data_IF_429752967830
#
_entry.id   IF_429752967830
#
_cell.length_a   1.000
_cell.length_b   1.000
_cell.length_c   1.000
_cell.angle_alpha   90.00
_cell.angle_beta   90.00
_cell.angle_gamma   90.00
#
_symmetry.space_group_name_H-M   'P 1'
#
loop_
_entity.id
_entity.type
_entity.pdbx_description
1 polymer ?
#
# COMPACT_ATOMS: atom_id res chain seq x y z
N UNK A 1 -1.41 28.50 -4.46
CA UNK A 1 -0.41 27.23 -3.54
C UNK A 1 -1.30 26.81 -2.69
N UNK A 2 -2.06 27.11 -1.82
CA UNK A 2 -2.84 26.31 -0.80
C UNK A 2 -4.14 24.94 -1.68
N UNK A 3 -4.39 25.53 -3.01
CA UNK A 3 -5.19 25.23 -3.37
C UNK A 3 -4.48 22.89 -4.26
N UNK A 4 -3.70 23.11 -4.92
CA UNK A 4 -2.79 22.00 -5.04
C UNK A 4 -2.69 21.52 -3.60
N UNK A 5 -2.26 21.96 -2.45
CA UNK A 5 -2.27 21.05 -0.88
C UNK A 5 -3.22 20.01 -0.75
N UNK A 6 -4.63 20.66 -1.40
CA UNK A 6 -5.34 19.97 -0.83
C UNK A 6 -5.83 18.91 -1.76
N UNK A 7 -5.56 18.56 -3.19
CA UNK A 7 -5.87 18.17 -4.50
C UNK A 7 -4.93 16.64 -3.51
N UNK A 8 -3.69 17.24 -3.69
CA UNK A 8 -2.55 16.52 -3.07
C UNK A 8 -3.10 15.31 -1.96
N UNK A 9 -3.47 16.09 -0.57
CA UNK A 9 -3.97 15.49 0.13
C UNK A 9 -5.30 14.25 0.10
N UNK A 10 -5.57 14.92 -1.00
CA UNK A 10 -7.15 14.15 -1.15
C UNK A 10 -6.40 13.15 -2.24
N UNK A 11 -5.67 12.92 -3.05
CA UNK A 11 -5.24 12.04 -3.21
C UNK A 11 -4.25 10.97 -2.75
N UNK A 12 -3.81 11.37 -1.34
CA UNK A 12 -3.20 10.41 -0.39
C UNK A 12 -4.42 9.95 0.11
N UNK A 13 -5.21 10.52 0.66
CA UNK A 13 -6.21 9.83 1.23
C UNK A 13 -6.62 8.94 0.58
N UNK A 14 -7.31 8.89 -1.00
CA UNK A 14 -8.19 7.95 -1.64
C UNK A 14 -6.51 6.94 -1.73
N UNK A 15 -5.28 6.65 -2.12
CA UNK A 15 -4.42 6.15 -1.89
C UNK A 15 -4.44 5.12 -0.63
N UNK A 16 -4.43 5.82 0.42
CA UNK A 16 -4.54 4.95 1.39
C UNK A 16 -5.33 4.14 2.11
N UNK A 17 -6.42 4.38 1.48
CA UNK A 17 -8.00 3.79 1.85
C UNK A 17 -8.01 3.01 0.95
N UNK A 18 -7.69 2.89 -0.10
CA UNK A 18 -7.40 1.75 -1.53
C UNK A 18 -6.38 0.74 -1.38
N UNK A 19 -5.47 1.22 -0.57
CA UNK A 19 -4.32 0.54 -0.18
C UNK A 19 -5.07 -0.74 0.69
N UNK A 20 -5.64 0.01 2.22
CA UNK A 20 -6.03 -0.59 3.24
C UNK A 20 -7.48 -1.62 2.64
N UNK A 21 -7.77 -1.29 1.91
CA UNK A 21 -9.05 -2.24 1.76
C UNK A 21 -8.44 -3.76 0.65
N UNK A 22 -7.60 -2.97 -0.22
CA UNK A 22 -6.70 -4.47 -1.01
C UNK A 22 -5.90 -5.21 -0.21
N UNK A 23 -5.38 -4.42 0.73
CA UNK A 23 -5.05 -5.20 1.98
C UNK A 23 -5.39 -6.33 3.03
N UNK A 24 -6.87 -5.95 3.30
CA UNK A 24 -8.07 -6.75 3.86
C UNK A 24 -7.80 -7.85 2.83
N UNK A 25 -8.25 -7.19 1.59
CA UNK A 25 -9.05 -8.64 0.56
C UNK A 25 -7.92 -9.78 0.30
N UNK A 26 -6.89 -9.19 0.12
CA UNK A 26 -5.27 -10.29 -0.08
C UNK A 26 -4.78 -10.44 1.39
N UNK A 27 -4.93 -10.51 2.20
CA UNK A 27 -5.04 -11.38 3.97
C UNK A 27 -6.53 -12.26 4.07
N UNK A 28 -7.66 -11.90 3.47
CA UNK A 28 -8.08 -13.06 3.20
C UNK A 28 -8.60 -13.81 2.40
N UNK A 29 -7.87 -13.72 1.15
CA UNK A 29 -7.84 -14.50 -0.12
C UNK A 29 -6.78 -15.55 0.20
N UNK A 30 -5.28 -15.05 0.52
CA UNK A 30 -4.02 -15.89 0.76
C UNK A 30 -3.36 -15.67 1.49
N UNK A 31 -3.69 -17.05 2.55
CA UNK A 31 -3.46 -18.01 3.60
C UNK A 31 -1.80 -17.25 4.32
N UNK A 32 -0.92 -18.40 2.71
CA UNK A 32 0.58 -18.35 3.19
C UNK A 32 1.34 -17.05 2.58
N UNK A 33 0.62 -16.69 1.89
CA UNK A 33 1.61 -15.04 0.88
C UNK A 33 0.85 -14.14 1.39
N UNK A 34 -0.06 -13.98 1.48
CA UNK A 34 -0.12 -12.21 2.01
C UNK A 34 0.57 -11.47 2.86
N UNK A 35 0.89 -12.13 3.99
CA UNK A 35 1.84 -11.55 4.56
C UNK A 35 3.14 -11.05 3.86
N UNK A 36 3.66 -12.38 3.23
CA UNK A 36 5.20 -11.79 2.35
C UNK A 36 4.88 -10.74 1.32
N UNK A 37 3.59 -10.89 0.89
CA UNK A 37 2.80 -10.08 -0.47
C UNK A 37 2.84 -8.93 -0.07
N UNK A 38 2.39 -8.51 1.19
CA UNK A 38 2.10 -7.34 2.17
C UNK A 38 3.41 -6.55 2.93
N UNK A 39 4.25 -7.18 3.24
CA UNK A 39 5.71 -6.89 3.35
C UNK A 39 5.48 -6.73 5.23
N UNK A 40 4.14 -7.33 5.94
CA UNK A 40 3.98 -6.88 7.28
C UNK A 40 4.07 -8.30 8.18
N UNK A 41 4.57 -8.16 9.47
CA UNK A 41 4.03 -9.33 10.48
C UNK A 41 2.36 -9.69 10.73
N UNK A 42 2.55 -10.73 11.31
CA UNK A 42 1.33 -11.59 11.07
C UNK A 42 0.34 -10.76 12.24
N UNK A 43 0.82 -9.83 13.48
CA UNK A 43 0.40 -8.84 14.58
C UNK A 43 -0.36 -7.99 13.40
N UNK A 44 0.08 -7.63 12.53
CA UNK A 44 -0.23 -6.36 11.80
C UNK A 44 -1.08 -6.76 10.58
N UNK A 45 -1.03 -7.99 10.09
CA UNK A 45 -2.03 -8.60 9.57
C UNK A 45 -3.35 -8.98 10.05
N UNK A 46 -3.35 -9.49 11.31
CA UNK A 46 -4.52 -9.62 12.10
C UNK A 46 -5.34 -8.62 12.76
N UNK A 47 -4.58 -7.81 13.01
CA UNK A 47 -5.26 -6.65 13.29
C UNK A 47 -5.75 -5.45 12.34
N UNK A 48 -5.12 -5.81 10.73
CA UNK A 48 -5.46 -5.17 9.97
C UNK A 48 -6.66 -6.06 9.70
N UNK A 49 -6.96 -6.69 9.71
CA UNK A 49 -7.75 -7.77 9.79
C UNK A 49 -9.59 -7.89 10.09
N UNK A 50 -9.27 -7.23 11.44
CA UNK A 50 -10.26 -6.51 12.53
C UNK A 50 -10.26 -5.10 12.64
N UNK A 51 -10.37 -4.60 11.60
CA UNK A 51 -10.46 -3.63 11.14
C UNK A 51 -11.92 -2.89 10.33
N UNK A 52 -12.94 -2.26 11.01
CA UNK A 52 -14.13 -1.59 10.52
C UNK A 52 -13.51 -0.91 9.35
N UNK A 53 -14.60 -0.65 8.18
CA UNK A 53 -14.66 0.25 7.56
C UNK A 53 -14.30 1.74 7.53
N UNK A 54 -14.68 2.59 9.16
CA UNK A 54 -14.64 3.87 9.29
C UNK A 54 -13.42 3.79 9.70
N UNK A 55 -12.39 2.80 10.63
CA UNK A 55 -11.35 2.74 11.26
C UNK A 55 -10.64 2.53 9.89
N UNK A 56 -10.52 2.06 8.73
CA UNK A 56 -9.62 1.93 7.85
C UNK A 56 -9.58 3.49 6.95
N UNK A 57 -11.00 4.09 7.22
CA UNK A 57 -11.33 5.32 6.56
C UNK A 57 -10.17 6.22 7.31
N UNK A 58 -10.33 6.31 8.71
CA UNK A 58 -9.37 7.21 10.03
C UNK A 58 -8.49 7.21 9.83
N UNK A 59 -7.70 5.75 9.07
CA UNK A 59 -6.39 5.68 9.26
C UNK A 59 -5.96 6.10 7.39
N UNK A 60 -7.05 6.79 6.94
CA UNK A 60 -6.59 7.03 5.31
C UNK A 60 -6.52 8.36 5.52
N UNK A 61 -7.47 9.05 6.58
CA UNK A 61 -7.50 10.43 6.68
C UNK A 61 -5.96 11.13 7.15
N UNK A 62 -4.55 10.47 7.49
CA UNK A 62 -3.38 10.71 7.69
C UNK A 62 -2.74 11.44 6.16
N UNK A 63 -2.27 12.73 5.94
CA UNK A 63 -1.69 13.34 5.31
C UNK A 63 -0.34 12.90 4.55
N UNK A 64 0.22 11.82 5.36
CA UNK A 64 1.28 10.84 4.65
C UNK A 64 0.66 10.04 4.31
N UNK A 65 1.48 8.68 3.13
CA UNK A 65 1.01 7.86 3.14
C UNK A 65 1.62 6.92 3.99
N UNK A 66 0.57 6.35 4.35
CA UNK A 66 0.62 4.98 5.03
C UNK A 66 1.82 3.69 4.61
N UNK A 67 1.60 3.32 3.00
CA UNK A 67 2.61 2.62 2.78
C UNK A 67 3.98 3.36 2.06
N UNK A 68 5.42 2.59 2.38
CA UNK A 68 6.39 3.01 1.43
C UNK A 68 6.88 2.47 0.79
N UNK A 69 7.40 3.39 -0.49
CA UNK A 69 7.74 2.23 -2.01
C UNK A 69 8.76 1.66 -1.34
N UNK A 70 8.67 0.29 -2.14
CA UNK A 70 9.26 -0.66 -1.68
C UNK A 70 10.54 -1.31 -2.38
N UNK A 71 10.94 -0.42 -3.36
CA UNK A 71 12.60 0.07 -4.12
C UNK A 71 13.26 1.16 -3.77
N UNK A 72 14.74 0.81 -3.00
CA UNK A 72 14.80 1.87 -2.18
C UNK A 72 16.47 2.12 -2.56
N UNK A 73 16.26 1.76 -3.83
CA UNK A 73 17.54 2.16 -4.68
C UNK A 73 17.39 1.78 -6.35
N UNK A 74 17.91 3.19 -6.86
CA UNK A 74 17.69 3.49 -8.23
C UNK A 74 17.99 2.51 -9.40
N UNK A 75 19.44 1.61 -8.74
CA UNK A 75 19.79 0.24 -9.45
C UNK A 75 18.58 -0.78 -9.57
N UNK A 76 17.64 -0.71 -8.31
CA UNK A 76 17.20 -1.89 -8.61
C UNK A 76 15.89 -1.33 -9.55
N UNK A 77 15.33 -0.35 -9.48
CA UNK A 77 14.42 0.21 -10.36
C UNK A 77 14.99 -0.18 -12.49
N UNK A 78 16.55 -0.05 -12.28
CA UNK A 78 16.97 0.04 -13.74
C UNK A 78 17.72 -1.57 -13.71
N UNK A 79 17.15 -2.82 -13.14
CA UNK A 79 17.69 -3.84 -13.51
C UNK A 79 15.92 -4.29 -13.45
N UNK A 80 15.38 -4.27 -12.46
CA UNK A 80 13.85 -4.29 -12.86
C UNK A 80 12.94 -4.33 -14.52
N UNK A 81 13.86 -2.61 -15.28
CA UNK A 81 13.13 -2.19 -16.04
C UNK A 81 13.83 -2.55 -17.24
N UNK A 82 15.02 -3.06 -17.24
CA UNK A 82 16.35 -4.05 -18.23
C UNK A 82 15.83 -5.57 -18.42
N UNK A 83 15.36 -6.29 -17.19
CA UNK A 83 14.51 -7.66 -17.25
C UNK A 83 13.24 -7.81 -18.22
N UNK A 84 12.77 -6.46 -18.44
CA UNK A 84 11.41 -6.87 -18.73
C UNK A 84 11.84 -6.89 -20.53
N UNK A 85 12.48 -6.21 -20.82
CA UNK A 85 13.04 -6.71 -22.20
C UNK A 85 13.44 -8.11 -22.79
N UNK A 86 13.35 -8.71 -21.85
CA UNK A 86 13.61 -10.22 -22.47
C UNK A 86 12.37 -11.00 -22.40
N UNK A 87 11.69 -10.87 -23.33
CA UNK A 87 10.41 -12.00 -23.46
C UNK A 87 10.24 -11.47 -24.96
N UNK A 88 11.63 -12.34 -25.82
CA UNK A 88 11.16 -12.80 -26.85
C UNK A 88 11.66 -14.67 -27.27
#
# INVERSE_FOLDING_TARGET
MKIMNAEIERQIWHHNLSYLLLAQRVLNHYEDTALFRLGIDKCTGDKLLQLSLPELVRLAERPELITVLRLRDHHQIDVLLSQSTGMG
#
